data_IF_801810017210
#
_entry.id   IF_801810017210
#
_cell.length_a   1.000
_cell.length_b   1.000
_cell.length_c   1.000
_cell.angle_alpha   90.00
_cell.angle_beta   90.00
_cell.angle_gamma   90.00
#
_symmetry.space_group_name_H-M   'P 1'
#
loop_
_entity.id
_entity.type
_entity.pdbx_description
1 polymer ?
#
# COMPACT_ATOMS: atom_id res chain seq x y z
N UNK A 1 13.89 0.32 -23.26
CA UNK A 1 12.33 0.93 -23.00
C UNK A 1 11.90 0.03 -21.66
N UNK A 2 13.07 -1.20 -21.14
CA UNK A 2 12.61 -1.88 -19.65
C UNK A 2 12.06 -0.95 -18.08
N UNK A 3 12.64 0.41 -18.43
CA UNK A 3 12.79 1.33 -17.15
C UNK A 3 11.37 1.80 -17.06
N UNK A 4 11.38 2.38 -17.72
CA UNK A 4 9.44 3.30 -17.82
C UNK A 4 8.26 1.78 -17.89
N UNK A 5 8.67 1.08 -17.28
CA UNK A 5 7.63 -0.04 -17.12
C UNK A 5 7.86 -0.46 -15.91
N UNK A 6 8.64 0.28 -15.04
CA UNK A 6 8.33 -0.30 -13.39
C UNK A 6 9.82 -0.97 -13.35
N UNK A 7 10.29 -1.61 -14.25
CA UNK A 7 11.03 -2.79 -14.13
C UNK A 7 12.95 -3.31 -14.00
N UNK A 8 13.17 -1.67 -13.20
CA UNK A 8 14.48 -1.36 -12.91
C UNK A 8 14.97 -2.81 -12.90
N UNK A 9 14.93 -3.63 -12.38
CA UNK A 9 15.68 -5.06 -11.68
C UNK A 9 15.90 -5.68 -13.00
N UNK A 10 15.25 -5.60 -13.96
CA UNK A 10 15.25 -6.36 -15.30
C UNK A 10 16.11 -5.61 -16.41
N UNK A 11 15.77 -4.13 -15.93
CA UNK A 11 16.51 -3.16 -16.94
C UNK A 11 18.22 -3.00 -16.68
N UNK A 12 18.32 -3.41 -15.28
CA UNK A 12 20.23 -3.50 -15.03
C UNK A 12 20.34 -4.45 -15.76
N UNK A 13 19.65 -6.03 -15.12
CA UNK A 13 20.62 -7.15 -15.71
C UNK A 13 20.07 -6.76 -17.30
N UNK A 14 19.59 -6.72 -18.19
CA UNK A 14 20.09 -6.32 -19.31
C UNK A 14 21.04 -5.52 -19.68
N UNK A 15 21.52 -4.19 -19.33
CA UNK A 15 22.12 -3.14 -19.29
C UNK A 15 23.57 -3.44 -19.17
N UNK A 16 23.36 -4.67 -17.77
CA UNK A 16 24.45 -5.62 -17.50
C UNK A 16 25.52 -6.38 -18.66
N UNK A 17 24.40 -7.05 -19.03
CA UNK A 17 24.66 -7.88 -20.43
C UNK A 17 24.98 -7.01 -21.94
N UNK A 18 24.35 -6.31 -22.21
CA UNK A 18 24.61 -5.25 -22.96
C UNK A 18 25.84 -4.59 -22.49
N UNK A 19 26.82 -3.84 -21.76
CA UNK A 19 28.01 -3.66 -21.23
C UNK A 19 29.04 -4.56 -21.50
N UNK A 20 28.91 -6.43 -21.16
CA UNK A 20 29.79 -7.29 -21.59
C UNK A 20 30.09 -7.16 -22.82
N UNK A 21 29.10 -7.03 -23.96
CA UNK A 21 29.11 -6.92 -25.33
C UNK A 21 29.49 -5.69 -25.78
N UNK A 22 29.23 -4.40 -25.62
CA UNK A 22 29.92 -3.51 -25.85
C UNK A 22 30.39 -1.94 -24.25
N UNK A 23 31.49 -2.74 -23.90
CA UNK A 23 31.79 -1.71 -22.67
C UNK A 23 31.80 -0.40 -22.89
N UNK A 24 32.38 -0.10 -23.74
CA UNK A 24 32.51 1.63 -24.28
C UNK A 24 31.57 2.18 -24.59
N UNK A 25 30.15 1.56 -24.75
CA UNK A 25 29.07 2.23 -25.75
C UNK A 25 28.24 3.14 -24.00
N UNK A 26 28.54 4.99 -24.56
CA UNK A 26 28.11 5.66 -23.47
C UNK A 26 26.55 5.46 -23.30
N UNK A 27 25.86 5.31 -24.07
CA UNK A 27 23.95 5.31 -24.11
C UNK A 27 24.07 4.04 -22.92
N UNK A 28 24.52 2.83 -23.16
CA UNK A 28 24.48 1.60 -22.20
C UNK A 28 25.04 2.13 -20.74
N UNK A 29 26.28 2.68 -20.33
CA UNK A 29 26.28 3.43 -19.64
C UNK A 29 25.69 4.35 -18.51
N UNK A 30 24.82 5.39 -19.38
CA UNK A 30 24.03 6.24 -19.24
C UNK A 30 22.99 5.35 -18.64
N UNK A 31 22.59 4.87 -18.88
CA UNK A 31 21.18 3.93 -19.08
C UNK A 31 21.32 3.39 -17.35
N UNK A 32 22.44 2.43 -17.72
CA UNK A 32 22.86 1.84 -16.33
C UNK A 32 22.78 2.44 -15.37
N UNK A 33 23.45 3.89 -15.36
CA UNK A 33 23.51 4.65 -14.08
C UNK A 33 22.04 5.62 -13.80
N UNK A 34 21.39 5.55 -14.36
CA UNK A 34 20.18 5.94 -13.97
C UNK A 34 19.32 5.14 -13.26
N UNK A 35 19.45 3.75 -14.22
CA UNK A 35 18.80 2.46 -13.24
C UNK A 35 19.34 2.56 -11.71
N UNK A 36 20.42 2.50 -11.78
CA UNK A 36 20.68 2.20 -10.66
C UNK A 36 20.73 3.46 -9.26
N UNK A 37 20.69 5.00 -10.20
CA UNK A 37 20.14 5.98 -9.14
C UNK A 37 18.69 5.30 -8.67
N UNK A 38 17.57 4.53 -9.59
CA UNK A 38 16.68 4.35 -9.53
C UNK A 38 16.09 3.69 -8.53
N UNK A 39 17.23 2.83 -8.31
CA UNK A 39 16.92 2.11 -7.30
C UNK A 39 17.81 2.30 -5.95
N UNK A 40 18.58 3.41 -5.92
CA UNK A 40 18.86 3.97 -4.84
C UNK A 40 18.15 4.46 -3.29
N UNK A 41 18.86 3.59 -2.28
CA UNK A 41 17.86 3.47 -1.18
C UNK A 41 17.84 5.20 -0.71
N UNK A 42 16.13 5.00 -0.42
CA UNK A 42 15.12 6.34 0.05
C UNK A 42 14.79 6.27 1.49
N UNK A 43 14.91 7.53 2.35
CA UNK A 43 14.57 7.82 3.55
C UNK A 43 13.26 9.05 3.29
N UNK A 44 12.30 8.50 4.15
CA UNK A 44 11.37 9.48 3.63
C UNK A 44 10.19 8.92 5.53
N UNK A 45 10.99 10.82 6.05
CA UNK A 45 9.74 11.33 7.05
C UNK A 45 8.89 11.64 6.58
N UNK A 46 7.66 11.52 8.14
CA UNK A 46 6.42 11.89 8.11
C UNK A 46 5.77 12.67 9.06
N UNK A 47 5.17 13.27 8.98
CA UNK A 47 4.59 13.60 10.33
C UNK A 47 2.74 13.97 9.90
N UNK A 48 1.98 12.99 10.69
CA UNK A 48 0.55 13.52 10.03
C UNK A 48 0.18 13.84 11.43
N UNK A 49 -1.00 14.87 11.64
CA UNK A 49 -2.14 15.22 12.60
C UNK A 49 -3.32 14.84 12.32
N UNK A 50 -4.07 13.99 12.92
CA UNK A 50 -5.02 14.08 12.66
C UNK A 50 -6.70 14.69 13.89
N UNK A 51 -7.69 14.62 13.69
CA UNK A 51 -8.81 15.10 14.52
C UNK A 51 -9.97 14.50 14.09
N UNK A 52 -10.77 14.03 14.87
CA UNK A 52 -12.20 13.68 14.31
C UNK A 52 -13.04 14.53 15.21
N UNK A 53 -14.45 14.02 14.94
CA UNK A 53 -15.61 14.79 15.57
C UNK A 53 -15.83 14.08 17.01
N UNK A 54 -15.27 13.35 17.14
CA UNK A 54 -15.26 12.05 18.40
C UNK A 54 -14.40 12.80 19.36
N UNK A 55 -13.72 13.65 19.22
CA UNK A 55 -12.87 14.21 20.29
C UNK A 55 -11.53 12.87 20.49
N UNK A 56 -10.84 12.36 19.33
CA UNK A 56 -9.25 12.05 19.22
C UNK A 56 -8.92 12.82 18.06
N UNK A 57 -7.80 12.94 18.87
CA UNK A 57 -6.72 13.46 18.53
C UNK A 57 -5.23 12.56 18.77
N UNK A 58 -4.70 12.41 17.25
CA UNK A 58 -3.41 11.89 17.01
C UNK A 58 -2.21 12.49 16.30
N UNK A 59 -1.23 12.33 16.32
CA UNK A 59 0.00 12.80 16.32
C UNK A 59 0.87 11.57 15.50
N UNK A 60 1.04 11.36 14.46
CA UNK A 60 1.98 10.03 14.26
C UNK A 60 2.88 10.88 13.82
N UNK A 61 4.31 10.12 14.05
CA UNK A 61 5.76 10.46 13.56
C UNK A 61 6.18 9.79 12.75
N UNK A 62 6.53 9.11 11.72
CA UNK A 62 7.52 8.18 11.38
C UNK A 62 8.04 8.54 10.12
N UNK A 63 8.78 7.39 10.05
CA UNK A 63 9.45 7.36 8.91
C UNK A 63 10.04 6.07 8.11
N UNK A 64 10.09 5.86 6.86
CA UNK A 64 10.47 4.86 6.15
C UNK A 64 11.46 4.56 5.05
N UNK A 65 12.24 3.69 5.30
CA UNK A 65 13.37 3.51 4.83
C UNK A 65 12.91 2.54 3.33
N UNK A 66 13.35 2.67 2.42
CA UNK A 66 13.64 1.56 1.21
C UNK A 66 14.97 1.20 0.32
N UNK A 67 15.19 0.37 -0.02
CA UNK A 67 16.86 0.00 -0.24
C UNK A 67 16.20 -1.22 -1.47
N UNK A 68 17.16 -1.69 -2.43
CA UNK A 68 17.00 -3.00 -3.21
C UNK A 68 18.81 -3.33 -3.20
N UNK A 69 18.99 -4.10 -2.51
CA UNK A 69 20.22 -5.14 -1.90
C UNK A 69 20.65 -6.05 -3.08
N UNK A 70 19.61 -6.11 -3.98
CA UNK A 70 19.19 -7.11 -5.24
C UNK A 70 18.40 -6.61 -6.09
N UNK A 71 18.75 -6.02 -7.63
CA UNK A 71 17.61 -5.96 -8.52
C UNK A 71 16.39 -6.06 -8.10
N UNK A 72 16.11 -7.59 -8.27
CA UNK A 72 14.59 -7.94 -7.97
C UNK A 72 14.33 -7.81 -6.61
N UNK A 73 15.32 -7.58 -5.19
CA UNK A 73 15.15 -7.90 -3.90
C UNK A 73 15.23 -6.53 -3.69
N UNK A 74 13.45 -5.83 -3.07
CA UNK A 74 13.22 -4.42 -2.23
C UNK A 74 13.01 -4.94 -0.92
N UNK A 75 14.04 -3.57 -0.05
CA UNK A 75 13.77 -3.97 1.61
C UNK A 75 13.15 -2.62 1.90
N UNK A 76 12.14 -2.81 2.67
CA UNK A 76 11.97 -1.77 3.54
C UNK A 76 11.45 -1.66 4.80
N UNK A 77 11.73 -0.69 5.56
CA UNK A 77 11.63 -0.47 7.45
C UNK A 77 10.55 0.80 7.27
N UNK A 78 10.09 0.47 7.98
CA UNK A 78 8.36 1.57 8.33
C UNK A 78 9.29 1.26 10.22
N UNK A 79 9.24 2.94 10.77
CA UNK A 79 9.55 3.06 12.33
C UNK A 79 8.01 3.91 12.46
N UNK A 80 7.31 3.28 13.80
CA UNK A 80 6.27 4.99 14.06
C UNK A 80 6.67 5.23 15.18
N UNK A 81 5.87 6.37 15.94
CA UNK A 81 5.60 6.73 17.03
C UNK A 81 4.51 7.54 17.37
N UNK A 82 3.04 7.53 17.91
CA UNK A 82 1.71 8.19 18.30
C UNK A 82 1.67 8.83 19.76
N UNK A 83 1.08 9.77 19.26
CA UNK A 83 0.64 10.54 20.66
C UNK A 83 -0.53 10.46 20.53
N UNK A 84 -1.49 10.03 21.22
CA UNK A 84 -3.31 9.66 21.33
C UNK A 84 -3.89 10.48 22.29
N UNK A 85 -4.69 10.94 21.77
CA UNK A 85 -5.39 11.58 23.05
C UNK A 85 -7.24 11.42 22.67
N UNK A 86 -7.95 11.09 23.87
CA UNK A 86 -9.43 11.04 23.09
C UNK A 86 -10.48 11.30 24.73
N UNK A 87 -11.10 12.54 24.64
CA UNK A 87 -11.33 12.87 26.02
C UNK A 87 -10.30 13.16 26.89
N UNK A 88 -10.48 12.44 28.04
CA UNK A 88 -8.99 12.29 29.30
C UNK A 88 -8.43 11.23 29.24
N UNK A 89 -8.55 10.31 28.11
CA UNK A 89 -7.72 9.01 27.80
C UNK A 89 -6.57 9.80 26.88
N UNK A 90 -5.91 9.57 27.50
CA UNK A 90 -4.12 9.79 27.02
C UNK A 90 -2.99 8.37 26.45
N UNK A 91 -2.58 8.17 25.46
CA UNK A 91 -1.94 7.23 25.13
C UNK A 91 -0.71 7.56 24.35
N UNK A 92 -0.09 6.56 24.22
CA UNK A 92 1.16 6.45 23.20
C UNK A 92 1.83 5.18 22.42
N UNK A 93 1.72 5.20 21.47
CA UNK A 93 1.91 3.53 20.47
C UNK A 93 3.20 4.01 19.51
N UNK A 94 4.05 3.03 19.50
CA UNK A 94 5.40 2.80 18.45
C UNK A 94 5.47 1.57 18.11
N UNK A 95 5.90 1.62 17.26
CA UNK A 95 6.08 0.48 16.02
C UNK A 95 6.91 -0.13 15.40
N UNK A 96 7.86 -0.61 14.71
CA UNK A 96 8.37 -1.16 13.68
C UNK A 96 8.15 -2.19 12.63
N UNK A 97 8.41 -2.19 11.18
CA UNK A 97 7.87 -3.70 10.56
C UNK A 97 9.02 -2.93 9.39
N UNK A 98 9.49 -4.78 9.33
CA UNK A 98 10.69 -4.90 8.11
C UNK A 98 9.94 -5.89 7.40
N UNK A 99 9.94 -5.59 5.80
CA UNK A 99 9.27 -6.52 4.58
C UNK A 99 10.46 -6.13 3.65
N UNK A 100 10.27 -7.51 2.84
CA UNK A 100 11.15 -7.68 1.67
C UNK A 100 10.21 -7.91 0.79
N UNK A 101 10.18 -7.34 -0.99
CA UNK A 101 9.50 -8.25 -1.68
C UNK A 101 10.18 -8.58 -2.60
N UNK A 102 9.86 -9.88 -3.53
CA UNK A 102 10.58 -10.80 -4.48
C UNK A 102 10.25 -10.82 -5.74
N UNK A 103 10.68 -10.32 -6.93
CA UNK A 103 10.30 -10.55 -8.09
C UNK A 103 11.13 -11.83 -8.57
N UNK A 104 9.85 -12.17 -8.77
CA UNK A 104 10.31 -13.90 -9.80
C UNK A 104 10.12 -13.67 -11.51
N UNK A 105 10.73 -14.18 -12.70
CA UNK A 105 9.70 -13.95 -13.33
C UNK A 105 8.99 -15.43 -13.64
N UNK A 106 8.06 -15.06 -15.03
CA UNK A 106 7.70 -14.38 -15.92
C UNK A 106 7.06 -12.72 -14.89
N UNK A 107 7.25 -12.35 -13.77
CA UNK A 107 6.74 -10.82 -13.51
C UNK A 107 5.76 -11.41 -11.70
N UNK A 108 5.74 -12.28 -11.48
CA UNK A 108 5.12 -12.35 -9.89
C UNK A 108 6.07 -11.78 -9.04
N UNK A 109 5.26 -11.33 -7.81
CA UNK A 109 5.41 -11.01 -7.06
C UNK A 109 5.62 -11.48 -6.06
N UNK A 110 6.39 -11.50 -4.52
CA UNK A 110 5.79 -11.58 -3.08
C UNK A 110 6.79 -10.90 -2.06
N UNK A 111 5.65 -10.68 -1.43
CA UNK A 111 6.54 -9.69 -0.09
C UNK A 111 6.10 -9.99 1.21
N UNK A 112 7.01 -10.29 1.99
CA UNK A 112 7.05 -10.75 3.53
C UNK A 112 7.45 -9.85 4.22
N UNK A 113 7.16 -9.67 5.51
CA UNK A 113 7.19 -8.76 6.63
C UNK A 113 6.95 -9.47 7.76
N UNK A 114 7.92 -8.40 9.01
CA UNK A 114 7.45 -8.68 10.62
C UNK A 114 7.88 -7.65 11.00
N UNK A 115 7.45 -7.24 12.41
CA UNK A 115 7.36 -5.99 12.92
C UNK A 115 6.81 -6.32 14.57
N UNK A 116 6.78 -5.78 15.34
CA UNK A 116 6.28 -5.00 16.58
C UNK A 116 5.53 -3.71 16.83
N UNK A 117 4.58 -3.85 17.44
CA UNK A 117 4.62 -2.52 18.03
C UNK A 117 4.02 -2.93 19.97
N UNK A 118 4.32 -1.78 20.41
CA UNK A 118 3.70 -1.50 21.93
C UNK A 118 3.23 -0.19 22.23
N UNK A 119 2.50 -0.41 23.24
CA UNK A 119 1.71 0.65 23.58
C UNK A 119 1.63 0.91 25.22
N UNK A 120 1.68 1.92 26.23
CA UNK A 120 1.43 2.15 27.10
C UNK A 120 -0.13 2.35 27.71
N UNK A 121 -0.63 1.11 27.07
CA UNK A 121 -2.32 1.07 27.30
C UNK A 121 -1.95 -0.33 28.42
N UNK A 122 -3.33 -0.47 29.35
CA UNK A 122 -3.57 -1.75 30.45
C UNK A 122 -3.83 -3.07 29.87
N UNK A 123 -4.16 -2.69 27.83
CA UNK A 123 -4.09 -4.29 27.56
C UNK A 123 -3.08 -5.17 27.40
N UNK A 124 -2.70 -4.90 25.91
CA UNK A 124 -1.37 -6.03 25.47
C UNK A 124 -0.29 -5.18 25.03
N UNK A 125 0.63 -5.17 26.37
CA UNK A 125 1.74 -4.67 26.12
C UNK A 125 3.22 -4.35 24.80
N UNK A 126 2.99 -5.49 23.68
CA UNK A 126 3.94 -6.38 23.31
C UNK A 126 2.78 -6.83 22.02
N UNK A 127 2.72 -6.39 20.65
CA UNK A 127 2.21 -7.17 19.78
C UNK A 127 2.73 -6.96 18.71
N UNK A 128 3.45 -8.48 18.47
CA UNK A 128 3.88 -9.00 16.77
C UNK A 128 3.38 -8.25 15.84
N UNK A 129 3.77 -8.08 14.72
CA UNK A 129 3.39 -8.43 13.24
C UNK A 129 4.18 -8.65 12.12
N UNK A 130 2.92 -8.82 11.28
CA UNK A 130 3.87 -9.90 10.30
C UNK A 130 2.88 -9.75 9.02
N UNK A 131 3.17 -9.99 7.74
CA UNK A 131 2.60 -9.54 6.31
C UNK A 131 3.12 -10.27 5.34
N UNK A 132 2.24 -11.25 4.93
CA UNK A 132 2.48 -11.84 3.19
C UNK A 132 1.72 -11.24 2.35
N UNK A 133 2.67 -11.43 1.40
CA UNK A 133 1.35 -10.89 -0.21
C UNK A 133 1.60 -11.07 -0.68
N UNK A 134 1.21 -11.75 -2.15
CA UNK A 134 1.41 -12.55 -3.44
C UNK A 134 0.84 -11.70 -4.55
N UNK A 135 1.48 -11.17 -5.50
CA UNK A 135 0.87 -10.67 -6.91
C UNK A 135 1.37 -11.50 -7.94
N UNK A 136 0.15 -11.58 -8.73
CA UNK A 136 0.71 -12.25 -9.85
C UNK A 136 1.28 -11.49 -11.04
N UNK A 137 1.93 -11.55 -12.35
CA UNK A 137 2.06 -11.04 -13.52
C UNK A 137 1.50 -10.22 -13.91
N UNK A 138 2.45 -8.72 -14.30
CA UNK A 138 1.38 -7.21 -14.83
C UNK A 138 1.03 -7.39 -15.92
N UNK A 139 1.47 -8.25 -17.08
CA UNK A 139 1.84 -8.79 -18.04
C UNK A 139 0.21 -9.32 -18.84
N UNK A 140 -0.29 -9.80 -17.95
CA UNK A 140 -1.56 -10.49 -18.68
C UNK A 140 -3.27 -9.20 -17.90
N UNK A 141 -4.07 -9.92 -18.90
CA UNK A 141 -5.00 -8.96 -18.84
C UNK A 141 -5.81 -8.82 -17.67
N UNK A 142 -5.41 -10.15 -16.69
CA UNK A 142 -5.29 -10.15 -15.19
C UNK A 142 -4.68 -10.22 -14.52
N UNK A 143 -4.87 -9.21 -13.37
CA UNK A 143 -4.11 -9.20 -12.27
C UNK A 143 -4.17 -9.20 -10.91
N UNK A 144 -4.11 -10.35 -10.23
CA UNK A 144 -4.67 -10.74 -8.86
C UNK A 144 -3.54 -9.93 -7.52
N UNK A 145 -3.87 -10.03 -6.67
CA UNK A 145 -3.08 -9.52 -5.64
C UNK A 145 -3.71 -10.60 -3.92
N UNK A 146 -3.40 -11.45 -3.07
CA UNK A 146 -3.73 -12.14 -2.11
C UNK A 146 -2.39 -11.29 -0.85
N UNK A 147 -3.19 -11.05 0.12
CA UNK A 147 -2.41 -10.55 1.40
C UNK A 147 -2.67 -10.79 2.15
N UNK A 148 -2.06 -11.67 3.42
CA UNK A 148 -2.74 -11.56 4.99
C UNK A 148 -1.74 -11.12 5.83
N UNK A 149 -2.35 -10.29 6.84
CA UNK A 149 -1.33 -9.64 8.01
C UNK A 149 -2.23 -9.51 9.42
N UNK A 150 -1.46 -9.55 10.25
CA UNK A 150 -1.72 -8.99 11.55
C UNK A 150 -0.66 -8.03 12.30
N UNK A 151 -1.45 -7.16 12.54
CA UNK A 151 -1.01 -5.56 12.87
C UNK A 151 -1.65 -5.25 14.27
N UNK A 152 -0.94 -4.72 15.46
CA UNK A 152 -1.55 -3.60 16.23
C UNK A 152 -2.61 -2.85 15.42
N UNK A 153 -3.89 -2.24 16.13
CA UNK A 153 -4.90 -1.43 16.06
C UNK A 153 -4.65 -0.43 16.43
N UNK A 154 -3.73 0.82 16.21
CA UNK A 154 -3.72 1.70 17.98
C UNK A 154 -3.90 3.12 16.84
N UNK A 155 -4.73 2.90 16.14
CA UNK A 155 -4.98 5.02 15.43
C UNK A 155 -6.14 5.44 16.43
N UNK A 156 -6.50 5.23 17.99
CA UNK A 156 -7.10 5.96 18.23
C UNK A 156 -6.72 5.87 19.96
N UNK A 157 -6.57 6.54 20.80
CA UNK A 157 -6.55 6.14 22.59
C UNK A 157 -6.74 4.99 23.13
N UNK A 158 -8.36 5.19 22.51
CA UNK A 158 -8.70 3.54 23.79
C UNK A 158 -8.76 2.42 22.70
N UNK A 159 -8.07 2.39 21.61
CA UNK A 159 -8.06 1.17 20.26
C UNK A 159 -6.48 0.80 21.32
N UNK A 160 -5.62 1.65 21.48
CA UNK A 160 -3.93 1.51 21.93
C UNK A 160 -4.13 1.05 23.72
N UNK A 161 -5.17 1.85 24.25
CA UNK A 161 -5.72 1.38 25.71
C UNK A 161 -5.97 -0.31 25.77
N UNK A 162 -6.75 -0.77 25.05
CA UNK A 162 -6.88 -2.14 25.12
C UNK A 162 -6.35 -3.06 24.28
N UNK A 163 -5.07 -2.68 23.64
CA UNK A 163 -3.89 -3.36 23.04
C UNK A 163 -4.96 -4.02 21.80
N UNK A 164 -5.47 -4.01 20.68
CA UNK A 164 -6.20 -4.48 19.67
C UNK A 164 -5.50 -4.49 18.84
N UNK A 165 -5.60 -6.11 18.39
CA UNK A 165 -5.23 -7.04 17.44
C UNK A 165 -5.90 -7.25 16.11
N UNK A 166 -5.34 -6.25 14.82
CA UNK A 166 -5.91 -7.11 13.49
C UNK A 166 -5.08 -8.07 12.91
N UNK A 167 -6.06 -8.65 12.29
CA UNK A 167 -5.37 -9.75 11.61
C UNK A 167 -6.32 -9.79 10.22
N UNK A 168 -5.92 -9.44 9.23
CA UNK A 168 -6.37 -9.07 7.58
C UNK A 168 -6.78 -10.05 6.73
N UNK A 169 -7.23 -10.42 5.80
CA UNK A 169 -7.14 -11.24 4.66
C UNK A 169 -7.65 -10.34 3.78
N UNK A 170 -6.71 -9.58 2.97
CA UNK A 170 -7.58 -8.95 1.33
C UNK A 170 -7.03 -9.26 0.11
N UNK A 171 -8.33 -9.30 -0.77
CA UNK A 171 -7.62 -10.09 -1.99
C UNK A 171 -8.05 -9.04 -3.10
N UNK A 172 -7.69 -8.53 -4.05
CA UNK A 172 -7.46 -7.59 -5.14
C UNK A 172 -7.62 -8.04 -6.59
N UNK A 173 -8.32 -7.52 -7.37
CA UNK A 173 -7.88 -7.90 -8.90
C UNK A 173 -8.18 -6.77 -9.87
N UNK A 174 -7.04 -6.87 -10.65
CA UNK A 174 -7.71 -5.63 -11.88
C UNK A 174 -7.53 -6.77 -13.23
N UNK A 175 -8.69 -6.42 -13.93
CA UNK A 175 -9.13 -6.80 -15.87
C UNK A 175 -9.42 -5.36 -16.25
N UNK A 176 -8.23 -5.47 -17.43
CA UNK A 176 -8.33 -4.91 -18.68
C UNK A 176 -8.25 -5.78 -19.70
N UNK A 177 -9.86 -6.10 -20.07
CA UNK A 177 -10.04 -6.74 -21.22
C UNK A 177 -9.73 -6.40 -22.64
N UNK A 178 -9.50 -4.91 -23.24
CA UNK A 178 -9.45 -4.33 -24.21
C UNK A 178 -8.59 -2.78 -23.75
N UNK A 179 -8.11 -1.75 -24.56
CA UNK A 179 -7.06 -0.63 -24.32
C UNK A 179 -8.47 0.22 -24.11
N UNK A 180 -8.08 0.24 -22.84
CA UNK A 180 -8.85 1.34 -22.51
C UNK A 180 -10.07 1.17 -21.87
N UNK A 181 -9.87 -0.01 -21.41
CA UNK A 181 -11.42 -0.24 -20.36
C UNK A 181 -10.16 -1.17 -19.23
N UNK A 182 -10.83 -0.62 -18.01
CA UNK A 182 -10.24 -1.09 -16.72
C UNK A 182 -11.45 -1.33 -15.42
N UNK A 183 -11.04 -2.98 -14.99
CA UNK A 183 -11.88 -3.13 -13.75
C UNK A 183 -10.89 -3.28 -12.50
N UNK A 184 -11.43 -3.18 -11.53
CA UNK A 184 -10.90 -2.88 -10.03
C UNK A 184 -11.73 -3.80 -9.06
N UNK A 185 -11.67 -5.14 -8.32
CA UNK A 185 -12.18 -5.61 -7.50
C UNK A 185 -11.18 -5.88 -6.09
N UNK A 186 -11.96 -5.40 -5.08
CA UNK A 186 -11.11 -5.59 -4.04
C UNK A 186 -12.23 -6.67 -2.63
N UNK A 187 -11.80 -7.32 -2.15
CA UNK A 187 -12.53 -7.92 -0.80
C UNK A 187 -11.67 -8.11 0.24
N UNK A 188 -12.11 -7.59 1.31
CA UNK A 188 -11.49 -7.39 2.62
C UNK A 188 -12.52 -8.34 3.57
N UNK A 189 -11.65 -9.32 4.40
CA UNK A 189 -11.67 -9.86 6.03
C UNK A 189 -11.14 -9.38 7.20
N UNK A 190 -11.57 -8.94 8.15
CA UNK A 190 -10.43 -8.49 9.19
C UNK A 190 -10.90 -8.91 10.65
N UNK A 191 -10.52 -9.77 11.78
CA UNK A 191 -10.76 -10.09 12.77
C UNK A 191 -10.00 -9.23 13.75
N UNK A 192 -10.54 -8.66 14.29
CA UNK A 192 -10.38 -7.41 15.95
C UNK A 192 -10.28 -8.28 16.75
N UNK A 193 -9.34 -8.09 17.40
CA UNK A 193 -9.27 -8.98 18.95
C UNK A 193 -8.44 -7.82 20.53
N UNK A 194 -9.78 -7.61 20.54
CA UNK A 194 -9.45 -6.78 22.19
C UNK A 194 -10.22 -7.14 22.99
N UNK A 195 -11.07 -6.74 24.17
CA UNK A 195 -11.81 -7.15 24.89
C UNK A 195 -12.93 -7.88 24.44
N UNK A 196 -13.89 -7.93 23.20
CA UNK A 196 -14.61 -8.81 22.84
C UNK A 196 -13.91 -8.63 21.15
N UNK A 197 -14.27 -10.09 20.77
CA UNK A 197 -13.86 -9.97 19.42
C UNK A 197 -14.46 -9.51 18.08
N UNK A 198 -14.64 -9.20 17.59
CA UNK A 198 -15.39 -8.66 16.71
C UNK A 198 -14.95 -9.16 14.64
N UNK A 199 -15.31 -9.12 13.28
CA UNK A 199 -15.10 -9.62 12.81
C UNK A 199 -15.78 -8.40 11.58
N UNK A 200 -14.74 -8.00 10.10
CA UNK A 200 -15.23 -7.14 9.49
C UNK A 200 -15.14 -7.74 8.11
N UNK A 201 -16.54 -7.74 7.50
CA UNK A 201 -15.95 -7.83 5.73
C UNK A 201 -16.14 -6.66 4.96
N UNK A 202 -15.44 -6.38 3.72
CA UNK A 202 -15.46 -5.41 3.22
C UNK A 202 -15.39 -5.58 1.54
N UNK A 203 -15.82 -4.77 0.55
CA UNK A 203 -16.01 -5.28 -0.81
C UNK A 203 -15.80 -3.98 -1.39
N UNK A 204 -15.23 -3.86 -2.67
CA UNK A 204 -15.16 -2.75 -3.14
C UNK A 204 -15.00 -3.35 -4.86
N UNK A 205 -15.48 -2.72 -5.89
CA UNK A 205 -15.59 -2.52 -7.14
C UNK A 205 -15.60 -1.34 -7.93
N UNK A 206 -14.81 -1.06 -9.13
CA UNK A 206 -14.71 -0.01 -9.62
C UNK A 206 -14.68 -0.50 -10.99
N UNK A 207 -15.21 0.45 -12.19
CA UNK A 207 -15.39 0.04 -13.52
C UNK A 207 -15.03 1.77 -14.17
N UNK A 208 -14.02 2.09 -15.34
CA UNK A 208 -13.48 3.04 -16.18
C UNK A 208 -12.95 2.44 -17.83
N UNK A 209 -13.58 3.72 -18.09
CA UNK A 209 -13.25 3.50 -19.72
C UNK A 209 -12.81 4.87 -20.35
N UNK A 210 -11.49 4.79 -21.04
CA UNK A 210 -11.24 5.63 -21.48
C UNK A 210 -11.97 5.79 -23.19
N UNK A 211 -11.65 7.12 -23.56
CA UNK A 211 -12.64 7.78 -24.95
C UNK A 211 -11.50 8.75 -25.45
N UNK A 212 -11.90 8.80 -26.75
CA UNK A 212 -11.04 9.41 -27.96
C UNK A 212 -10.83 10.90 -27.61
N UNK A 213 -10.79 11.52 -26.63
CA UNK A 213 -10.79 12.78 -26.57
C UNK A 213 -10.15 13.37 -24.91
N UNK A 214 -9.27 12.26 -24.60
CA UNK A 214 -8.55 12.34 -23.21
C UNK A 214 -9.70 12.39 -21.99
N UNK A 215 -10.81 12.11 -22.30
CA UNK A 215 -11.75 11.61 -21.15
C UNK A 215 -11.94 10.35 -20.59
N UNK A 216 -12.07 10.00 -18.84
CA UNK A 216 -11.89 9.04 -18.93
C UNK A 216 -13.24 9.11 -17.60
N UNK A 217 -14.42 8.13 -18.13
CA UNK A 217 -15.31 8.07 -17.54
C UNK A 217 -15.83 6.54 -15.98
N UNK A 218 -16.36 6.75 -15.45
CA UNK A 218 -16.11 5.43 -14.33
C UNK A 218 -16.78 5.61 -13.58
N UNK A 219 -17.28 4.38 -12.48
CA UNK A 219 -17.93 4.54 -11.26
C UNK A 219 -16.85 3.60 -10.51
N UNK A 220 -17.49 3.34 -9.10
CA UNK A 220 -16.86 2.61 -8.17
C UNK A 220 -18.16 2.29 -7.00
N UNK A 221 -18.07 1.70 -6.58
CA UNK A 221 -19.12 0.85 -5.13
C UNK A 221 -17.93 0.56 -4.05
N UNK A 222 -18.15 0.58 -2.99
CA UNK A 222 -17.38 -0.09 -1.90
C UNK A 222 -18.68 -0.17 -0.74
N UNK A 223 -18.50 -1.26 -0.10
CA UNK A 223 -19.56 -1.88 0.99
C UNK A 223 -18.88 -2.41 2.12
N UNK A 224 -18.77 -1.90 3.26
CA UNK A 224 -18.12 -3.21 4.74
C UNK A 224 -19.19 -3.29 5.93
N UNK A 225 -18.92 -4.35 6.42
CA UNK A 225 -19.83 -4.22 8.12
C UNK A 225 -19.10 -5.24 8.71
N UNK A 226 -19.50 -4.63 9.95
CA UNK A 226 -19.10 -5.49 11.29
C UNK A 226 -20.05 -6.67 11.57
N UNK A 227 -19.20 -7.74 12.00
CA UNK A 227 -20.39 -8.94 12.59
C UNK A 227 -21.13 -8.13 13.60
N UNK A 228 -20.41 -7.49 14.80
CA UNK A 228 -21.15 -7.48 15.79
C UNK A 228 -20.92 -5.78 16.05
N UNK A 229 -22.37 -4.95 16.46
CA UNK A 229 -21.53 -3.44 16.69
C UNK A 229 -21.49 -2.98 18.24
N UNK A 230 -20.53 -3.31 18.26
CA UNK A 230 -19.68 -3.00 19.70
C UNK A 230 -19.55 -1.53 19.58
N UNK A 231 -19.95 -1.22 21.00
CA UNK A 231 -19.63 0.16 21.57
C UNK A 231 -18.10 0.82 22.25
N UNK A 232 -17.11 0.13 21.07
CA UNK A 232 -15.87 -0.35 21.27
C UNK A 232 -15.05 1.09 20.91
N UNK A 233 -16.03 2.26 20.66
CA UNK A 233 -14.97 3.60 20.08
C UNK A 233 -14.41 3.44 19.01
N UNK A 234 -14.99 2.44 17.88
CA UNK A 234 -14.47 2.78 16.30
C UNK A 234 -15.32 2.40 15.51
N UNK A 235 -15.87 3.10 14.40
CA UNK A 235 -17.22 3.12 13.62
C UNK A 235 -17.26 1.57 12.55
N UNK A 236 -18.36 0.83 13.69
CA UNK A 236 -18.74 -0.58 13.16
C UNK A 236 -20.10 -0.63 12.92
N UNK A 237 -20.18 -0.40 11.95
CA UNK A 237 -21.38 -0.87 11.65
C UNK A 237 -22.06 -1.55 10.68
N UNK A 238 -23.42 -2.34 11.09
CA UNK A 238 -23.75 -3.66 10.77
C UNK A 238 -23.54 -4.00 9.16
N UNK A 239 -24.10 -2.59 8.39
CA UNK A 239 -23.62 -2.63 6.83
C UNK A 239 -23.73 -0.62 6.68
N UNK A 240 -22.32 -0.77 5.87
CA UNK A 240 -21.97 0.96 5.15
C UNK A 240 -22.30 0.90 3.41
N UNK A 241 -22.14 1.26 2.86
CA UNK A 241 -22.54 0.96 1.41
C UNK A 241 -22.30 2.87 0.88
N UNK A 242 -21.54 3.03 -0.19
CA UNK A 242 -21.30 4.23 -0.67
C UNK A 242 -21.08 3.30 -2.23
N UNK A 243 -21.79 4.20 -3.44
CA UNK A 243 -21.45 4.50 -5.05
C UNK A 243 -21.27 5.81 -5.44
N UNK A 244 -20.42 5.91 -6.46
CA UNK A 244 -20.15 7.18 -6.88
C UNK A 244 -20.16 6.93 -8.54
N UNK A 245 -20.16 7.69 -9.12
CA UNK A 245 -19.67 8.20 -10.29
C UNK A 245 -18.20 9.31 -10.49
N UNK A 246 -17.47 9.13 -11.72
CA UNK A 246 -16.31 10.00 -11.55
C UNK A 246 -16.44 10.19 -13.51
N UNK A 247 -15.91 11.47 -13.96
CA UNK A 247 -15.65 11.70 -15.14
C UNK A 247 -14.43 12.44 -14.60
N UNK A 248 -12.88 12.40 -15.32
CA UNK A 248 -12.18 12.70 -15.70
C UNK A 248 -11.77 13.18 -17.30
N UNK A 249 -11.43 14.33 -17.28
CA UNK A 249 -10.61 15.45 -18.22
C UNK A 249 -9.57 15.59 -18.50
N UNK A 250 -8.75 15.19 -19.00
CA UNK A 250 -7.03 15.71 -19.04
C UNK A 250 -6.72 16.27 -20.76
N UNK A 251 -6.76 17.84 -20.69
CA UNK A 251 -6.34 18.15 -21.86
C UNK A 251 -4.82 18.42 -21.91
N UNK A 252 -3.95 18.02 -22.50
CA UNK A 252 -2.96 18.25 -23.25
C UNK A 252 -2.49 18.96 -23.93
N UNK A 253 -2.41 20.55 -24.32
CA UNK A 253 -2.03 21.37 -25.39
C UNK A 253 -0.70 20.73 -26.05
N UNK A 254 -0.63 21.15 -27.24
CA UNK A 254 0.79 19.96 -28.15
C UNK A 254 1.95 20.82 -27.51
N UNK A 255 2.87 20.21 -27.32
CA UNK A 255 4.24 19.92 -26.89
C UNK A 255 4.58 21.05 -28.04
N UNK A 256 4.89 22.44 -27.84
CA UNK A 256 5.68 22.96 -28.91
C UNK A 256 7.13 23.14 -28.51
N UNK A 257 8.05 22.08 -29.45
CA UNK A 257 8.95 22.26 -28.34
C UNK A 257 9.84 22.93 -29.60
N UNK A 258 10.65 24.26 -29.02
CA UNK A 258 11.62 24.94 -29.76
C UNK A 258 13.02 23.79 -29.63
N UNK A 259 13.49 23.60 -30.57
CA UNK A 259 14.77 23.37 -31.17
C UNK A 259 15.78 24.51 -31.15
N UNK A 260 16.74 24.60 -30.03
CA UNK A 260 17.64 25.02 -30.09
C UNK A 260 19.09 24.67 -30.03
#
# INVERSE_FOLDING_TARGET
>A
MLRWQGRDAAAITAFERARSVSPLDRDVQEQLTLARAALAPQLRPSVVVERDSDGNHMITTAMSAVAHPLPRLGVRADVYGRSLEQGALARTARGFHVSADMHFDPGWSVAVGVGGAQNDGSGRDGIGAWSVAGTSPGRYALVGTAALSRTALDATAALAERGVVVQALDLSGRWTPEPGWRFDAALGSARFRGATDNTRASGTVSMSRALARGWTVGGWVRAFGFAENLTDDYFDPDFYGIAEAIGRWLWEPRRWGVLL
#
